data_IF_780865515211
#
_entry.id   IF_780865515211
#
_cell.length_a   1.000
_cell.length_b   1.000
_cell.length_c   1.000
_cell.angle_alpha   90.00
_cell.angle_beta   90.00
_cell.angle_gamma   90.00
#
_symmetry.space_group_name_H-M   'P 1'
#
loop_
_entity.id
_entity.type
_entity.pdbx_description
1 polymer ?
#
# COMPACT_ATOMS: atom_id res chain seq x y z
N UNK A 1 -44.45 8.90 28.18
CA UNK A 1 -44.53 10.09 27.29
C UNK A 1 -43.13 10.19 27.32
N UNK A 2 -41.99 10.23 28.28
CA UNK A 2 -40.54 10.95 27.83
C UNK A 2 -39.57 10.03 26.86
N UNK A 3 -40.02 8.76 26.64
CA UNK A 3 -39.23 8.26 25.66
C UNK A 3 -39.85 8.40 24.36
N UNK A 4 -41.03 9.27 23.91
CA UNK A 4 -41.44 9.49 22.69
C UNK A 4 -40.95 11.19 22.82
N UNK A 5 -40.87 11.87 23.63
CA UNK A 5 -40.11 13.22 23.58
C UNK A 5 -38.65 12.94 23.16
N UNK A 6 -38.16 12.18 23.59
CA UNK A 6 -36.54 11.82 22.95
C UNK A 6 -36.34 11.38 21.51
N UNK A 7 -37.48 10.46 21.23
CA UNK A 7 -37.36 10.40 19.49
C UNK A 7 -37.67 11.20 18.88
N UNK A 8 -38.85 12.44 19.25
CA UNK A 8 -39.16 13.15 18.45
C UNK A 8 -37.61 14.76 18.47
N UNK A 9 -37.16 14.41 19.06
CA UNK A 9 -35.86 15.44 19.27
C UNK A 9 -34.89 15.19 18.39
N UNK A 10 -34.37 13.50 18.20
CA UNK A 10 -33.71 12.86 17.40
C UNK A 10 -33.45 13.24 15.70
N UNK A 11 -34.88 13.14 15.36
CA UNK A 11 -35.57 13.26 14.07
C UNK A 11 -35.16 14.86 13.33
N UNK A 12 -35.55 15.50 14.78
CA UNK A 12 -35.14 17.39 14.16
C UNK A 12 -33.84 17.91 14.20
N UNK A 13 -32.68 17.19 14.06
CA UNK A 13 -31.75 17.57 14.21
C UNK A 13 -30.71 16.63 12.45
N UNK A 14 -31.56 16.05 11.95
CA UNK A 14 -31.03 15.22 10.76
C UNK A 14 -31.35 15.74 9.46
N UNK A 15 -32.53 17.13 9.65
CA UNK A 15 -32.88 17.62 8.59
C UNK A 15 -32.71 19.49 8.25
N UNK A 16 -31.14 19.05 9.02
CA UNK A 16 -31.14 20.71 8.55
C UNK A 16 -29.61 20.53 7.94
N UNK A 17 -29.15 20.43 7.48
CA UNK A 17 -27.45 20.48 6.42
C UNK A 17 -27.30 19.55 5.14
N UNK A 18 -28.30 20.12 4.55
CA UNK A 18 -28.53 20.08 3.06
C UNK A 18 -29.20 21.89 2.43
N UNK A 19 -28.53 22.35 1.65
CA UNK A 19 -28.71 23.28 0.55
C UNK A 19 -27.64 24.33 0.93
N UNK A 20 -26.94 24.34 0.11
CA UNK A 20 -26.41 25.71 -0.57
C UNK A 20 -24.41 25.44 -1.24
N UNK A 21 -24.57 25.24 -2.72
CA UNK A 21 -24.82 25.69 -3.55
C UNK A 21 -24.09 25.71 -4.87
N UNK A 22 -24.75 25.31 -6.25
CA UNK A 22 -23.72 25.59 -6.96
C UNK A 22 -23.16 26.60 -7.90
N UNK A 23 -21.76 26.67 -8.21
CA UNK A 23 -21.84 27.50 -9.42
C UNK A 23 -21.03 26.46 -10.56
N UNK A 24 -21.55 26.43 -11.60
CA UNK A 24 -21.33 26.20 -12.95
C UNK A 24 -21.19 27.53 -13.65
N UNK A 25 -19.91 27.68 -14.54
CA UNK A 25 -19.90 28.34 -15.89
C UNK A 25 -19.02 27.60 -16.74
N UNK A 26 -19.80 27.71 -18.09
CA UNK A 26 -19.29 27.08 -19.57
C UNK A 26 -18.41 27.52 -20.06
N UNK A 27 -18.23 26.29 -20.78
CA UNK A 27 -17.95 26.01 -22.10
C UNK A 27 -17.16 27.45 -22.66
N UNK A 28 -15.60 26.90 -23.31
CA UNK A 28 -14.90 27.16 -24.78
C UNK A 28 -13.79 26.15 -25.16
N UNK A 29 -14.08 25.52 -25.98
CA UNK A 29 -12.87 24.68 -26.89
C UNK A 29 -12.46 25.78 -27.90
N UNK A 30 -11.26 26.67 -28.17
CA UNK A 30 -11.55 25.88 -29.48
C UNK A 30 -9.29 25.67 -29.40
N UNK A 31 -9.24 24.27 -30.17
CA UNK A 31 -7.76 23.57 -30.96
C UNK A 31 -7.01 24.64 -31.65
N UNK A 32 -5.91 24.60 -31.47
CA UNK A 32 -4.96 24.84 -32.48
C UNK A 32 -3.87 24.03 -32.12
N UNK A 33 -2.94 24.31 -33.11
CA UNK A 33 -2.09 22.99 -32.84
C UNK A 33 -0.71 23.95 -33.48
N UNK A 34 0.40 23.78 -32.81
CA UNK A 34 2.03 23.48 -33.12
C UNK A 34 2.97 24.10 -32.24
N UNK A 35 3.35 23.63 -31.77
CA UNK A 35 4.76 23.99 -31.72
C UNK A 35 5.99 23.11 -31.08
N UNK A 36 6.50 22.81 -31.89
CA UNK A 36 7.27 21.65 -31.47
C UNK A 36 8.76 22.63 -30.95
N UNK A 37 8.75 22.32 -29.22
CA UNK A 37 9.78 22.52 -28.30
C UNK A 37 10.35 21.12 -27.55
N UNK A 38 11.95 21.00 -27.93
CA UNK A 38 12.21 19.68 -27.66
C UNK A 38 12.13 19.81 -25.96
N UNK A 39 11.72 18.28 -25.99
CA UNK A 39 12.08 17.98 -24.57
C UNK A 39 13.17 17.24 -24.63
N UNK A 40 13.99 17.64 -23.80
CA UNK A 40 15.31 18.15 -23.06
C UNK A 40 14.78 16.98 -21.97
N UNK A 41 15.24 15.66 -22.52
CA UNK A 41 15.33 14.49 -21.38
C UNK A 41 16.44 14.60 -19.86
N UNK A 42 16.49 16.08 -19.41
CA UNK A 42 17.47 15.63 -18.32
C UNK A 42 16.92 14.55 -17.58
N UNK A 43 17.44 13.70 -17.63
CA UNK A 43 17.47 12.16 -17.24
C UNK A 43 18.28 12.75 -15.38
N UNK A 44 17.53 13.64 -14.72
CA UNK A 44 18.50 13.46 -13.49
C UNK A 44 17.80 12.40 -12.94
N UNK A 45 19.57 11.66 -13.22
CA UNK A 45 19.89 10.65 -12.43
C UNK A 45 20.00 11.14 -11.24
N UNK A 46 19.55 11.13 -10.47
CA UNK A 46 19.49 11.58 -9.37
C UNK A 46 20.41 10.58 -8.62
N UNK A 47 21.28 10.42 -8.31
CA UNK A 47 22.43 9.58 -7.81
C UNK A 47 21.56 9.23 -6.56
N UNK A 48 20.78 8.37 -6.24
CA UNK A 48 20.65 7.77 -5.25
C UNK A 48 21.84 7.47 -3.98
N UNK A 49 21.81 7.67 -2.85
CA UNK A 49 23.27 7.88 -1.91
C UNK A 49 22.77 6.37 -1.64
N UNK A 50 24.17 6.01 -2.25
CA UNK A 50 24.61 4.09 -2.31
C UNK A 50 24.11 3.86 -0.91
N UNK A 51 23.47 3.08 -0.56
CA UNK A 51 22.39 2.34 0.55
C UNK A 51 23.78 1.51 0.83
N UNK A 52 23.97 1.94 2.61
CA UNK A 52 25.17 0.21 2.27
C UNK A 52 24.33 -0.97 3.48
N UNK A 53 24.41 -1.79 3.47
CA UNK A 53 24.07 -2.87 3.79
C UNK A 53 25.39 -3.24 5.20
N UNK A 54 25.01 -3.54 6.14
CA UNK A 54 23.66 -3.25 7.02
C UNK A 54 23.75 -1.96 7.58
N UNK A 55 22.14 -1.39 7.54
CA UNK A 55 21.96 -0.28 8.30
C UNK A 55 22.47 -0.03 9.07
N UNK A 56 23.09 1.33 9.22
CA UNK A 56 23.55 2.01 10.61
C UNK A 56 23.20 1.91 11.70
N UNK A 57 21.60 1.92 11.62
CA UNK A 57 20.51 1.93 12.71
C UNK A 57 19.40 1.03 12.01
N UNK A 58 19.41 -0.15 13.45
CA UNK A 58 18.09 -0.65 13.36
C UNK A 58 17.06 -0.19 12.74
N UNK A 59 16.39 -1.20 12.14
CA UNK A 59 14.87 -0.61 11.68
C UNK A 59 14.02 -1.41 11.49
N UNK A 60 12.63 -1.43 12.00
CA UNK A 60 11.68 -2.34 12.04
C UNK A 60 10.59 -2.42 10.69
N UNK A 61 10.36 -3.39 10.41
CA UNK A 61 9.09 -3.65 9.60
C UNK A 61 8.09 -4.42 10.21
N UNK A 62 6.92 -3.83 9.71
CA UNK A 62 5.79 -5.37 9.67
C UNK A 62 4.66 -6.03 9.02
N UNK A 63 5.04 -7.58 9.17
CA UNK A 63 4.36 -7.92 7.84
C UNK A 63 3.18 -8.90 7.93
N UNK A 64 1.88 -8.71 7.62
CA UNK A 64 0.83 -9.94 7.77
C UNK A 64 1.03 -10.94 6.86
N UNK A 65 1.04 -11.99 6.99
CA UNK A 65 1.64 -13.08 6.86
C UNK A 65 0.86 -14.36 7.03
N UNK A 66 -0.03 -14.96 6.37
CA UNK A 66 -0.48 -16.80 6.27
C UNK A 66 0.80 -17.14 6.73
N UNK A 67 0.65 -18.32 8.24
CA UNK A 67 1.86 -18.94 8.00
C UNK A 67 1.07 -20.16 8.76
N UNK A 68 1.26 -21.23 8.18
CA UNK A 68 1.25 -22.65 8.33
C UNK A 68 2.48 -23.55 8.43
N UNK A 69 2.51 -23.83 9.50
CA UNK A 69 4.33 -24.90 9.64
C UNK A 69 3.95 -25.82 11.11
N UNK A 70 4.56 -27.04 10.37
CA UNK A 70 4.56 -28.13 11.61
C UNK A 70 5.70 -27.99 12.49
N UNK A 71 6.75 -27.53 12.00
CA UNK A 71 8.10 -27.45 12.58
C UNK A 71 8.29 -26.34 13.35
N UNK A 72 8.08 -25.26 12.51
CA UNK A 72 8.86 -23.61 12.78
C UNK A 72 7.38 -22.82 13.21
N UNK A 73 7.46 -22.51 14.34
CA UNK A 73 6.22 -21.29 14.89
C UNK A 73 6.09 -19.76 14.44
N UNK A 74 7.12 -19.55 13.65
CA UNK A 74 7.25 -18.12 13.33
C UNK A 74 8.61 -18.20 12.19
N UNK A 75 8.22 -17.44 11.03
CA UNK A 75 9.62 -17.21 10.46
C UNK A 75 10.76 -17.21 10.76
N UNK A 76 10.72 -16.41 12.45
CA UNK A 76 11.99 -15.98 12.60
C UNK A 76 12.87 -17.12 12.90
N UNK A 77 12.72 -18.21 12.89
CA UNK A 77 12.79 -19.42 12.75
C UNK A 77 13.73 -19.78 11.71
N UNK A 78 13.53 -19.43 10.67
CA UNK A 78 14.21 -19.65 9.20
C UNK A 78 15.49 -18.99 9.76
N UNK A 79 16.36 -19.83 9.28
CA UNK A 79 18.12 -19.56 8.96
C UNK A 79 18.24 -18.75 8.01
N UNK A 80 17.06 -18.74 7.40
CA UNK A 80 17.54 -17.54 6.53
C UNK A 80 16.62 -16.10 6.51
N UNK A 81 16.00 -15.95 7.28
CA UNK A 81 15.16 -15.03 7.67
C UNK A 81 15.95 -14.10 8.81
N UNK A 82 17.14 -14.96 9.76
CA UNK A 82 18.12 -15.20 10.55
C UNK A 82 19.09 -13.72 10.15
N UNK A 83 19.98 -14.75 8.35
CA UNK A 83 20.40 -14.55 8.18
C UNK A 83 20.52 -12.66 7.34
N UNK A 84 19.50 -12.82 6.89
CA UNK A 84 18.88 -11.40 6.56
C UNK A 84 18.86 -10.23 7.45
N UNK A 85 17.98 -10.81 8.58
CA UNK A 85 18.24 -9.32 9.94
C UNK A 85 19.76 -9.01 9.86
N UNK A 86 20.63 -10.05 10.00
CA UNK A 86 22.15 -9.58 10.53
C UNK A 86 22.72 -8.48 8.99
N UNK A 87 21.99 -9.48 8.06
CA UNK A 87 22.68 -8.48 6.85
C UNK A 87 22.22 -7.38 6.41
N UNK A 88 21.23 -7.21 6.60
CA UNK A 88 20.18 -5.42 6.14
C UNK A 88 20.16 -4.57 7.78
N UNK A 89 20.16 -5.32 8.75
CA UNK A 89 19.50 -4.51 10.30
C UNK A 89 18.36 -4.14 10.58
N UNK A 90 17.43 -5.33 9.56
CA UNK A 90 16.18 -4.78 9.51
C UNK A 90 15.60 -5.79 9.98
N UNK A 91 14.65 -6.15 11.12
CA UNK A 91 13.65 -6.57 12.15
C UNK A 91 12.64 -6.92 11.55
N UNK A 92 11.73 -7.87 11.34
CA UNK A 92 10.83 -8.04 10.99
C UNK A 92 9.67 -8.84 12.17
N UNK A 93 8.64 -7.30 12.31
CA UNK A 93 7.56 -7.72 12.99
C UNK A 93 6.61 -8.92 12.68
N UNK A 94 6.16 -9.88 12.71
CA UNK A 94 5.25 -10.73 11.65
C UNK A 94 3.72 -10.87 12.45
N UNK A 95 3.15 -10.71 11.62
CA UNK A 95 1.56 -10.52 11.81
C UNK A 95 0.93 -11.90 11.12
N UNK A 96 1.08 -12.77 11.99
CA UNK A 96 1.33 -14.19 11.56
C UNK A 96 -0.55 -14.48 12.06
N UNK A 97 -1.21 -15.10 10.53
CA UNK A 97 -2.61 -15.32 10.95
C UNK A 97 -2.63 -17.05 10.30
N UNK A 98 -3.65 -18.11 11.02
CA UNK A 98 -3.51 -19.24 10.44
C UNK A 98 -4.43 -18.89 9.44
N UNK A 99 -4.74 -20.10 8.24
CA UNK A 99 -5.37 -20.01 7.02
C UNK A 99 -6.84 -19.69 7.19
N UNK A 100 -7.28 -20.22 8.12
CA UNK A 100 -8.67 -20.60 8.56
C UNK A 100 -9.08 -19.17 8.98
N UNK A 101 -8.22 -18.24 10.13
CA UNK A 101 -8.48 -16.86 10.05
C UNK A 101 -8.36 -15.95 9.10
N UNK A 102 -7.28 -16.07 8.14
CA UNK A 102 -7.07 -15.11 7.28
C UNK A 102 -7.73 -14.56 6.80
N UNK A 103 -8.79 -14.74 6.23
CA UNK A 103 -9.94 -13.76 5.40
C UNK A 103 -10.76 -12.89 6.43
N UNK A 104 -10.82 -13.12 7.64
CA UNK A 104 -11.66 -12.32 8.65
C UNK A 104 -10.46 -11.23 8.94
N UNK A 105 -9.56 -11.87 9.61
CA UNK A 105 -8.22 -10.63 9.88
C UNK A 105 -8.18 -9.48 9.18
N UNK A 106 -7.58 -10.28 7.82
CA UNK A 106 -7.98 -9.47 6.00
C UNK A 106 -9.04 -8.40 6.26
N UNK A 107 -10.23 -9.11 6.27
CA UNK A 107 -11.18 -7.73 6.20
C UNK A 107 -11.27 -6.73 7.38
N UNK A 108 -10.50 -7.22 8.49
CA UNK A 108 -10.95 -6.50 9.81
C UNK A 108 -9.98 -5.51 9.71
N UNK A 109 -8.75 -5.34 9.32
CA UNK A 109 -7.35 -4.79 8.46
C UNK A 109 -7.91 -4.09 7.87
N UNK A 110 -8.51 -4.50 6.37
CA UNK A 110 -8.94 -3.70 5.26
C UNK A 110 -10.33 -1.93 6.09
N UNK A 111 -11.38 -2.85 6.77
CA UNK A 111 -11.70 -1.97 7.43
C UNK A 111 -11.56 -0.87 8.39
N UNK A 112 -10.49 -1.52 9.42
CA UNK A 112 -9.80 -0.08 10.07
C UNK A 112 -8.99 0.75 9.21
N UNK A 113 -8.31 0.57 8.09
CA UNK A 113 -7.57 1.46 7.17
C UNK A 113 -6.13 1.39 8.55
N UNK A 114 -6.05 0.76 9.49
CA UNK A 114 -4.70 0.46 10.33
C UNK A 114 -4.05 -0.73 9.60
N UNK A 115 -2.88 -0.52 8.62
CA UNK A 115 -1.93 -1.63 7.96
C UNK A 115 -0.66 -1.98 8.52
N UNK A 116 -0.09 -3.55 8.21
CA UNK A 116 1.34 -3.12 8.20
C UNK A 116 1.71 -2.47 7.33
N UNK A 117 3.93 -2.80 7.08
CA UNK A 117 4.17 -1.94 6.59
C UNK A 117 3.90 -2.91 4.98
N UNK A 118 4.19 -4.29 4.75
CA UNK A 118 3.83 -5.27 3.84
C UNK A 118 2.54 -5.86 4.32
N UNK A 119 1.57 -6.15 2.84
CA UNK A 119 0.78 -7.72 3.20
C UNK A 119 0.69 -8.40 2.22
N UNK A 120 1.37 -9.71 2.94
CA UNK A 120 1.73 -10.89 1.96
C UNK A 120 0.28 -11.72 1.45
N UNK A 121 0.47 -12.00 0.24
CA UNK A 121 -0.93 -12.32 -0.41
C UNK A 121 -2.03 -11.63 -0.41
N UNK A 122 -1.98 -10.47 0.08
CA UNK A 122 -3.18 -9.81 -0.29
C UNK A 122 -4.27 -9.63 -1.33
N UNK A 123 -3.33 -10.56 -2.72
CA UNK A 123 -4.37 -10.43 -3.96
C UNK A 123 -5.55 -11.25 -3.85
N UNK A 124 -5.26 -12.75 -2.96
CA UNK A 124 -6.41 -13.59 -2.46
C UNK A 124 -7.46 -13.15 -1.68
N UNK A 125 -7.09 -11.77 -0.89
CA UNK A 125 -8.39 -11.81 -0.38
C UNK A 125 -9.14 -10.39 -0.66
N UNK A 126 -8.23 -9.66 -1.51
CA UNK A 126 -8.76 -8.00 -1.73
C UNK A 126 -10.02 -8.65 -3.02
N UNK A 127 -11.32 -7.87 -2.72
CA UNK A 127 -12.24 -7.71 -3.94
C UNK A 127 -11.53 -6.44 -4.69
N UNK A 128 -11.64 -7.33 -5.90
CA UNK A 128 -11.15 -6.58 -6.98
C UNK A 128 -9.10 -6.70 -7.36
N UNK A 129 -8.48 -7.41 -6.72
CA UNK A 129 -6.91 -7.44 -6.74
C UNK A 129 -6.23 -6.51 -6.39
N UNK A 130 -5.05 -6.52 -6.65
CA UNK A 130 -4.00 -5.55 -6.44
C UNK A 130 -4.41 -4.28 -7.15
N UNK A 131 -4.74 -4.43 -8.42
CA UNK A 131 -5.25 -3.01 -9.09
C UNK A 131 -6.20 -2.51 -8.41
N UNK A 132 -7.41 -2.89 -7.82
CA UNK A 132 -8.20 -2.34 -7.06
C UNK A 132 -7.52 -1.54 -6.17
N UNK A 133 -6.92 -2.63 -5.64
CA UNK A 133 -6.17 -2.15 -3.95
C UNK A 133 -5.19 -0.78 -4.50
N UNK A 134 -4.64 -0.47 -5.47
CA UNK A 134 -4.05 0.73 -5.71
C UNK A 134 -5.15 1.16 -6.06
N UNK A 135 -5.94 1.72 -6.86
CA UNK A 135 -7.23 2.68 -7.32
C UNK A 135 -7.54 2.90 -5.77
N UNK A 136 -8.26 2.29 -4.55
CA UNK A 136 -8.55 2.69 -3.32
C UNK A 136 -7.25 3.10 -2.18
N UNK A 137 -6.33 3.57 -2.79
CA UNK A 137 -5.20 4.03 -2.19
C UNK A 137 -4.65 3.09 -0.83
N UNK A 138 -4.81 1.61 -0.85
CA UNK A 138 -4.76 0.62 0.39
C UNK A 138 -2.78 0.11 0.16
N UNK A 139 -2.80 0.07 -1.09
CA UNK A 139 -1.25 0.03 -1.31
C UNK A 139 -0.68 1.14 -2.20
N UNK A 140 0.86 1.37 -1.81
CA UNK A 140 1.20 1.93 -3.05
C UNK A 140 1.93 1.57 -4.33
N UNK A 141 1.81 2.38 -5.38
CA UNK A 141 2.24 1.93 -6.49
C UNK A 141 4.16 1.68 -6.58
N UNK A 142 4.57 1.19 -6.81
CA UNK A 142 6.27 1.38 -6.65
C UNK A 142 7.27 1.37 -7.98
N UNK A 143 6.54 1.44 -9.07
CA UNK A 143 7.29 0.99 -10.38
C UNK A 143 8.17 2.21 -10.47
N UNK A 144 7.59 3.39 -10.06
CA UNK A 144 9.01 4.21 -9.96
C UNK A 144 9.98 4.11 -9.24
N UNK A 145 10.28 3.14 -8.41
CA UNK A 145 11.24 3.22 -7.09
C UNK A 145 11.43 1.99 -7.28
N UNK A 146 11.76 0.97 -8.65
CA UNK A 146 12.26 -0.51 -9.45
C UNK A 146 13.25 0.10 -9.25
N UNK A 147 13.41 0.77 -10.60
CA UNK A 147 14.76 1.30 -11.27
C UNK A 147 16.08 2.13 -10.24
N UNK A 148 15.60 2.37 -9.12
CA UNK A 148 16.76 3.57 -8.39
C UNK A 148 16.37 2.67 -7.57
N UNK A 149 15.71 2.01 -6.20
CA UNK A 149 15.92 1.46 -5.00
C UNK A 149 15.87 -0.11 -5.57
N UNK A 150 15.75 -1.06 -6.26
CA UNK A 150 15.37 -2.35 -6.35
C UNK A 150 16.36 -2.98 -7.46
N UNK A 151 17.78 -2.70 -7.66
CA UNK A 151 18.80 -3.11 -8.69
C UNK A 151 19.01 -4.29 -9.41
N UNK A 152 18.92 -5.34 -8.18
CA UNK A 152 18.73 -7.12 -8.49
C UNK A 152 17.74 -7.33 -8.81
N UNK A 153 16.44 -6.63 -8.57
CA UNK A 153 14.71 -6.76 -9.67
C UNK A 153 15.05 -6.32 -10.61
N UNK A 154 15.24 -5.23 -10.95
CA UNK A 154 15.49 -4.01 -12.36
C UNK A 154 16.57 -5.00 -12.93
N UNK A 155 17.14 -5.63 -12.68
CA UNK A 155 18.35 -6.61 -13.36
C UNK A 155 17.82 -7.79 -13.62
N UNK A 156 17.16 -8.52 -13.36
CA UNK A 156 16.67 -9.61 -13.46
C UNK A 156 15.51 -9.53 -14.47
N UNK A 157 14.93 -8.40 -14.02
CA UNK A 157 13.48 -8.28 -15.20
C UNK A 157 14.30 -7.71 -16.95
N UNK A 158 14.98 -6.84 -16.69
CA UNK A 158 15.41 -6.80 -17.89
C UNK A 158 16.52 -7.97 -18.46
N UNK A 159 17.00 -8.99 -17.97
CA UNK A 159 17.58 -9.78 -18.50
C UNK A 159 16.68 -11.00 -18.76
N UNK A 160 15.59 -10.69 -19.17
CA UNK A 160 14.67 -11.60 -19.06
C UNK A 160 13.38 -11.10 -19.51
N UNK A 161 13.23 -11.27 -20.83
CA UNK A 161 12.09 -11.02 -21.92
C UNK A 161 10.44 -11.05 -21.63
N UNK A 162 10.71 -12.09 -20.69
CA UNK A 162 9.00 -12.85 -20.41
C UNK A 162 8.91 -11.89 -19.17
N UNK A 163 9.86 -11.69 -18.11
CA UNK A 163 8.91 -10.59 -16.60
C UNK A 163 9.28 -9.10 -17.09
#
# INVERSE_FOLDING_TARGET
MKRKLVALLLCMVFALSTLSGCKKSAENVPTDVKDNSEVKNEGDTATVDEWKWPLAEKKELSIWIVWENKYLKSPDELLGVQEIEKNTNVHVNWNIVSSAEAAEKFSLMIASGEYPDIIRGAEAFYTGGLTKMVDDGVTVELTDKVDKYMPNYSGLRKSNEKL
#
